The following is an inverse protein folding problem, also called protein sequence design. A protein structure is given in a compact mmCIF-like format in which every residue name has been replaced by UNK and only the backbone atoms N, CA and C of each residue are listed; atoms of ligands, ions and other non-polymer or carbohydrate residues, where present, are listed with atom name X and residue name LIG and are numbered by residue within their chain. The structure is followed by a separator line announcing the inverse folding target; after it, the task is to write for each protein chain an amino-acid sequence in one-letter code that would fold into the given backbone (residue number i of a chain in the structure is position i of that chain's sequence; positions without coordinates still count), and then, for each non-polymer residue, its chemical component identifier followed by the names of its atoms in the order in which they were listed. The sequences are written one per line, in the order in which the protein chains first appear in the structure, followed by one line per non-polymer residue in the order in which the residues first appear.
data_IF_577929915289
#
_entry.id   IF_577929915289
#
_cell.length_a   1.000
_cell.length_b   1.000
_cell.length_c   1.000
_cell.angle_alpha   90.00
_cell.angle_beta   90.00
_cell.angle_gamma   90.00
#
_symmetry.space_group_name_H-M   'P 1'
#
loop_
_entity.id
_entity.type
_entity.pdbx_description
1 polymer ?
#
# COMPACT_ATOMS: atom_id res chain seq x y z
N UNK A 1 -11.06 -17.86 -9.82
CA UNK A 1 -9.77 -17.36 -10.26
C UNK A 1 -9.43 -15.59 -11.37
N UNK A 2 -9.27 -14.73 -10.80
CA UNK A 2 -9.12 -13.53 -11.70
C UNK A 2 -7.58 -13.05 -11.24
N UNK A 3 -6.65 -13.65 -12.12
CA UNK A 3 -5.86 -11.91 -11.80
C UNK A 3 -5.89 -11.41 -13.03
N UNK A 4 -6.10 -10.48 -12.21
CA UNK A 4 -5.81 -8.56 -13.37
C UNK A 4 -4.50 -8.74 -14.23
N UNK A 5 -5.03 -8.83 -15.27
CA UNK A 5 -3.06 -9.12 -15.93
C UNK A 5 -3.07 -7.83 -15.50
N UNK A 6 -1.43 -8.07 -15.32
CA UNK A 6 -0.31 -7.23 -14.78
C UNK A 6 -0.34 -5.65 -16.06
N UNK A 7 -0.57 -4.81 -15.34
CA UNK A 7 -0.31 -3.66 -16.17
C UNK A 7 0.86 -3.21 -16.88
N UNK A 8 1.13 -2.36 -18.16
CA UNK A 8 2.40 -1.96 -18.47
C UNK A 8 3.14 -1.52 -17.54
N UNK A 9 3.47 -1.53 -16.24
CA UNK A 9 4.01 -0.62 -15.80
C UNK A 9 4.08 -1.50 -13.90
N UNK A 10 4.08 -3.11 -14.25
CA UNK A 10 4.88 -3.43 -13.56
C UNK A 10 6.27 -4.15 -13.09
N UNK A 11 6.72 -3.99 -12.06
CA UNK A 11 8.00 -4.43 -12.37
C UNK A 11 8.12 -5.73 -11.66
N UNK A 12 9.39 -6.45 -11.75
CA UNK A 12 10.07 -7.78 -11.00
C UNK A 12 11.17 -7.68 -10.99
N UNK A 13 11.13 -8.56 -9.40
CA UNK A 13 13.06 -8.78 -9.09
C UNK A 13 13.08 -10.32 -8.79
N UNK A 14 14.47 -10.34 -9.00
CA UNK A 14 14.94 -11.93 -8.47
C UNK A 14 15.89 -11.88 -7.86
N UNK A 15 15.86 -12.57 -6.53
CA UNK A 15 17.07 -13.18 -5.83
C UNK A 15 18.21 -13.71 -6.06
N UNK A 16 19.42 -13.34 -5.74
CA UNK A 16 20.49 -14.28 -6.64
C UNK A 16 22.16 -13.46 -5.57
N UNK A 17 23.07 -14.41 -6.37
CA UNK A 17 24.39 -13.81 -6.12
C UNK A 17 25.15 -12.92 -7.13
N UNK A 18 25.55 -11.76 -7.03
CA UNK A 18 26.63 -11.57 -8.20
C UNK A 18 27.78 -11.55 -7.73
N UNK A 19 28.99 -12.28 -8.53
CA UNK A 19 29.97 -12.41 -8.40
C UNK A 19 31.06 -10.91 -9.04
N UNK A 20 29.89 -9.87 -9.34
CA UNK A 20 30.71 -8.86 -9.87
C UNK A 20 31.10 -8.77 -11.36
N UNK A 21 30.33 -9.88 -12.25
CA UNK A 21 30.62 -9.91 -13.68
C UNK A 21 29.59 -10.99 -14.21
N UNK A 22 28.84 -11.82 -13.37
CA UNK A 22 27.42 -12.20 -13.55
C UNK A 22 26.53 -12.67 -12.48
N UNK A 23 25.18 -12.27 -12.49
CA UNK A 23 24.22 -12.40 -11.78
C UNK A 23 23.84 -13.81 -11.71
N UNK A 24 23.79 -14.78 -10.63
CA UNK A 24 23.64 -16.33 -10.76
C UNK A 24 21.49 -15.79 -9.65
N UNK A 25 21.00 -16.37 -10.27
CA UNK A 25 19.62 -16.29 -9.43
C UNK A 25 19.67 -17.69 -8.72
N UNK A 26 18.76 -17.79 -7.21
CA UNK A 26 18.63 -18.77 -6.34
C UNK A 26 18.25 -19.60 -6.58
N UNK A 27 18.22 -20.86 -6.35
CA UNK A 27 18.05 -22.17 -6.97
C UNK A 27 16.04 -22.43 -6.92
N UNK A 28 15.56 -21.47 -5.79
CA UNK A 28 14.16 -21.38 -5.90
C UNK A 28 13.50 -20.31 -6.41
N UNK A 29 14.52 -19.14 -7.28
CA UNK A 29 13.82 -18.31 -8.05
C UNK A 29 13.26 -18.67 -9.27
N UNK A 30 11.91 -17.99 -9.30
CA UNK A 30 11.29 -17.90 -10.47
C UNK A 30 12.33 -17.61 -11.73
N UNK A 31 12.21 -18.09 -12.91
CA UNK A 31 12.55 -17.32 -14.04
C UNK A 31 11.28 -16.00 -14.67
N UNK A 32 10.48 -16.34 -14.47
CA UNK A 32 9.11 -15.23 -14.72
C UNK A 32 9.82 -14.06 -13.72
N UNK A 33 10.40 -13.88 -12.41
CA UNK A 33 10.54 -13.13 -11.79
C UNK A 33 9.31 -12.88 -10.75
N UNK A 34 9.71 -12.27 -9.89
CA UNK A 34 8.26 -11.70 -8.71
C UNK A 34 8.28 -10.63 -8.76
N UNK A 35 6.91 -10.44 -8.92
CA UNK A 35 5.93 -8.93 -8.34
C UNK A 35 6.61 -8.14 -7.40
N UNK A 36 7.62 -7.12 -7.81
CA UNK A 36 7.61 -5.89 -6.39
C UNK A 36 6.78 -5.46 -5.97
N UNK A 37 5.55 -4.70 -6.85
CA UNK A 37 4.39 -3.65 -5.85
C UNK A 37 3.42 -4.26 -6.85
N UNK A 38 2.16 -4.60 -6.16
CA UNK A 38 0.80 -5.43 -6.70
C UNK A 38 0.02 -4.37 -7.14
N UNK A 39 0.27 -3.27 -7.10
CA UNK A 39 -0.48 -1.93 -7.65
C UNK A 39 -0.14 -1.05 -8.78
N UNK A 40 -0.77 -0.65 -9.53
CA UNK A 40 -0.69 0.41 -10.66
C UNK A 40 0.65 0.73 -11.00
N UNK A 41 0.95 1.89 -9.83
CA UNK A 41 1.73 3.12 -9.55
C UNK A 41 3.10 2.80 -9.06
N UNK A 42 3.72 1.93 -9.36
CA UNK A 42 4.97 1.58 -9.19
C UNK A 42 5.81 1.36 -10.30
N UNK A 43 6.37 2.44 -11.06
CA UNK A 43 7.45 2.16 -12.41
C UNK A 43 8.55 2.56 -12.06
N UNK A 44 9.19 2.27 -13.03
CA UNK A 44 10.76 2.80 -13.13
C UNK A 44 11.75 2.86 -11.91
N UNK A 45 11.30 1.81 -11.19
CA UNK A 45 12.19 1.23 -9.28
C UNK A 45 13.51 1.71 -9.46
N UNK A 46 13.83 2.62 -8.87
CA UNK A 46 15.78 2.66 -9.48
C UNK A 46 16.41 2.68 -7.74
N UNK A 47 17.17 2.09 -7.16
CA UNK A 47 18.29 2.59 -6.22
C UNK A 47 18.88 3.54 -6.37
N UNK A 48 19.36 4.07 -5.22
CA UNK A 48 20.27 5.13 -4.80
C UNK A 48 21.64 4.48 -4.82
N UNK A 49 22.64 5.19 -5.36
CA UNK A 49 24.22 4.53 -5.53
C UNK A 49 25.08 5.24 -4.19
N UNK A 50 25.95 4.69 -3.69
CA UNK A 50 26.35 5.64 -2.53
C UNK A 50 25.93 4.91 -1.53
N UNK A 51 25.08 4.32 -0.95
CA UNK A 51 24.60 4.28 0.01
C UNK A 51 25.38 2.83 1.35
N UNK A 52 25.37 3.10 2.09
CA UNK A 52 25.56 1.72 2.94
C UNK A 52 25.18 0.33 2.49
N UNK A 53 25.92 -0.74 2.87
CA UNK A 53 24.79 -2.24 2.22
C UNK A 53 23.27 -2.28 3.23
N UNK A 54 23.05 -1.85 4.54
CA UNK A 54 22.10 -1.83 5.19
C UNK A 54 21.09 -1.19 4.94
N UNK A 55 21.66 -0.06 3.63
CA UNK A 55 20.58 1.34 3.47
C UNK A 55 20.11 1.48 2.14
N UNK A 56 19.90 0.16 1.87
CA UNK A 56 19.53 0.15 -0.25
C UNK A 56 18.05 1.11 -0.05
N UNK A 57 17.62 1.96 -0.23
CA UNK A 57 16.70 2.53 -1.11
C UNK A 57 15.87 2.33 -2.35
N UNK A 58 15.10 2.16 -2.82
CA UNK A 58 14.24 2.21 -3.81
C UNK A 58 13.47 3.76 -3.81
N UNK A 59 13.43 4.22 -5.33
CA UNK A 59 12.04 5.62 -5.54
C UNK A 59 11.88 4.93 -6.65
N UNK A 60 10.26 4.98 -6.83
CA UNK A 60 9.71 4.61 -7.90
C UNK A 60 8.85 6.13 -8.86
N UNK A 61 8.73 6.31 -9.82
CA UNK A 61 7.09 6.99 -10.51
C UNK A 61 5.86 6.27 -10.31
N UNK A 62 5.47 7.37 -9.30
CA UNK A 62 3.85 6.97 -9.01
C UNK A 62 3.22 7.03 -9.68
N UNK A 63 3.08 6.20 -11.15
CA UNK A 63 2.22 6.13 -12.19
C UNK A 63 2.30 5.12 -12.83
N UNK A 64 0.90 4.65 -13.72
CA UNK A 64 0.86 3.82 -14.54
C UNK A 64 1.33 4.62 -16.62
N UNK A 65 1.24 4.38 -16.90
CA UNK A 65 1.80 4.37 -18.23
C UNK A 65 0.41 4.29 -19.10
N UNK A 66 -0.62 3.27 -18.51
CA UNK A 66 -1.94 3.12 -19.07
C UNK A 66 -2.76 4.67 -18.76
N UNK A 67 -2.45 5.57 -18.00
CA UNK A 67 -3.01 6.64 -18.23
C UNK A 67 -1.86 7.67 -17.39
N UNK A 68 -0.88 8.09 -17.34
CA UNK A 68 -0.11 9.35 -17.07
C UNK A 68 -0.65 10.34 -17.20
N UNK A 69 -0.86 10.41 -18.67
CA UNK A 69 -0.85 11.78 -19.44
C UNK A 69 -2.56 12.65 -19.27
N UNK A 70 -3.40 11.71 -18.58
CA UNK A 70 -4.91 11.88 -18.14
C UNK A 70 -5.10 12.32 -16.97
N UNK A 71 -3.85 11.95 -15.90
CA UNK A 71 -4.11 12.96 -14.55
C UNK A 71 -4.11 14.01 -14.86
N UNK A 72 -5.65 14.52 -13.91
CA UNK A 72 -6.27 15.80 -13.88
C UNK A 72 -4.79 16.83 -12.93
N UNK A 73 -3.68 16.70 -13.19
CA UNK A 73 -2.97 17.57 -12.03
C UNK A 73 -2.59 18.73 -13.09
N UNK A 74 -2.44 20.09 -12.62
CA UNK A 74 -1.68 21.07 -12.97
C UNK A 74 -1.23 22.41 -11.38
N UNK A 75 0.33 22.49 -11.61
CA UNK A 75 0.93 22.92 -13.15
C UNK A 75 1.68 21.83 -13.34
N UNK A 76 2.29 20.89 -13.05
CA UNK A 76 2.81 19.65 -12.69
C UNK A 76 2.04 18.30 -12.97
N UNK A 77 2.84 17.82 -13.40
CA UNK A 77 2.30 16.43 -14.04
C UNK A 77 3.18 14.84 -13.27
N UNK A 78 2.35 14.04 -12.69
CA UNK A 78 3.68 12.75 -12.21
C UNK A 78 4.12 13.28 -11.13
N UNK A 79 4.77 12.10 -10.08
CA UNK A 79 5.13 12.18 -8.86
C UNK A 79 6.00 11.01 -8.56
N UNK A 80 6.74 11.52 -7.81
CA UNK A 80 7.92 9.92 -7.27
C UNK A 80 6.97 9.00 -6.07
N UNK A 81 7.31 7.72 -5.53
CA UNK A 81 6.40 7.22 -4.38
C UNK A 81 7.13 7.81 -3.30
N UNK A 82 6.99 7.76 -2.03
CA UNK A 82 7.39 7.41 -0.84
C UNK A 82 8.78 6.13 -1.34
N UNK A 83 9.96 7.15 -0.86
CA UNK A 83 11.37 6.11 -0.76
C UNK A 83 10.66 4.96 0.19
N UNK A 84 11.41 3.48 -0.31
CA UNK A 84 11.03 2.81 0.04
C UNK A 84 13.00 1.81 0.62
N UNK A 85 12.93 1.64 1.87
CA UNK A 85 14.07 1.03 2.53
C UNK A 85 13.82 -0.54 1.77
N UNK A 86 15.19 -1.56 1.22
CA UNK A 86 14.53 -2.44 0.74
C UNK A 86 15.66 -3.27 2.00
N UNK A 87 14.99 -4.30 2.23
CA UNK A 87 15.46 -5.94 3.03
C UNK A 87 14.56 -7.08 2.59
N UNK A 88 15.77 -8.17 2.56
CA UNK A 88 15.17 -9.51 2.72
C UNK A 88 14.88 -10.24 3.57
N UNK A 89 14.01 -11.26 3.33
CA UNK A 89 13.64 -11.76 5.33
C UNK A 89 13.59 -13.59 4.57
N UNK A 90 13.72 -14.49 5.22
CA UNK A 90 13.43 -15.59 5.19
C UNK A 90 11.90 -15.78 5.52
N UNK A 91 10.83 -16.62 4.29
CA UNK A 91 9.73 -16.87 4.78
C UNK A 91 9.56 -18.51 4.19
N UNK A 92 9.44 -18.99 5.46
CA UNK A 92 9.95 -20.03 5.08
C UNK A 92 10.98 -20.67 4.49
N UNK A 93 10.99 -20.96 3.15
CA UNK A 93 12.39 -22.01 2.70
C UNK A 93 12.95 -20.51 1.79
N UNK A 94 12.35 -19.83 1.86
CA UNK A 94 12.04 -18.73 0.66
C UNK A 94 12.72 -17.27 1.33
N UNK A 95 13.61 -16.60 0.50
CA UNK A 95 14.20 -15.45 0.76
C UNK A 95 13.22 -14.22 -0.19
N UNK A 96 12.54 -13.81 0.92
CA UNK A 96 11.80 -12.55 -0.09
C UNK A 96 11.79 -10.47 0.46
N UNK A 97 11.48 -10.31 -0.46
CA UNK A 97 11.88 -8.45 -0.82
C UNK A 97 10.95 -8.25 0.64
N UNK A 98 11.05 -7.41 1.49
CA UNK A 98 10.82 -6.48 2.32
C UNK A 98 10.64 -5.00 1.95
N UNK A 99 9.86 -4.19 1.59
CA UNK A 99 9.87 -2.53 1.45
C UNK A 99 9.32 -2.19 2.64
N UNK A 100 10.04 -1.33 3.52
CA UNK A 100 9.62 -0.29 4.19
C UNK A 100 9.68 0.74 4.11
N UNK A 101 8.62 1.89 4.41
CA UNK A 101 8.80 3.51 3.89
C UNK A 101 9.73 4.37 4.85
N UNK A 102 10.92 5.10 4.21
CA UNK A 102 11.67 5.09 4.09
C UNK A 102 11.62 6.77 4.40
N UNK A 103 11.94 7.34 5.39
CA UNK A 103 12.35 8.98 5.35
C UNK A 103 11.22 10.24 6.15
N UNK A 104 9.35 9.38 6.25
CA UNK A 104 7.81 9.35 6.05
C UNK A 104 7.84 10.12 7.81
N UNK A 105 9.05 9.71 8.93
CA UNK A 105 8.79 10.00 10.07
C UNK A 105 9.01 11.68 10.52
N UNK A 106 9.87 12.15 9.67
CA UNK A 106 9.50 13.64 9.75
C UNK A 106 8.29 14.71 10.01
N UNK A 107 7.33 13.86 8.81
CA UNK A 107 6.21 14.04 8.14
C UNK A 107 4.85 13.54 9.07
N UNK A 108 5.24 13.21 10.47
CA UNK A 108 4.21 12.63 11.14
C UNK A 108 4.02 13.15 12.49
N UNK A 109 3.60 14.58 12.41
CA UNK A 109 3.27 15.40 13.34
C UNK A 109 2.78 14.76 14.19
N UNK A 110 2.68 14.85 15.55
CA UNK A 110 1.96 14.31 16.92
C UNK A 110 0.86 14.40 16.92
N UNK A 111 -0.23 13.34 15.97
CA UNK A 111 -1.97 13.14 15.94
C UNK A 111 -1.90 12.13 16.96
N UNK A 112 -3.04 12.23 17.62
CA UNK A 112 -3.15 11.53 19.21
C UNK A 112 -3.65 10.27 18.26
N UNK A 113 -2.73 9.40 18.38
CA UNK A 113 -3.10 7.61 18.40
C UNK A 113 -4.24 7.33 18.92
N UNK A 114 -5.40 7.00 18.34
CA UNK A 114 -6.28 6.02 18.61
C UNK A 114 -6.05 4.94 19.11
N UNK A 115 -5.50 4.24 20.34
CA UNK A 115 -4.91 3.27 20.55
C UNK A 115 -6.49 2.48 20.25
N UNK A 116 -6.63 1.22 19.32
CA UNK A 116 -7.85 0.26 20.00
C UNK A 116 -7.74 -0.78 20.30
N UNK A 117 -6.53 -1.19 21.16
CA UNK A 117 -5.52 -2.41 21.32
C UNK A 117 -6.66 -3.28 21.98
N UNK A 118 -7.43 -2.52 23.01
CA UNK A 118 -7.89 -3.29 23.99
C UNK A 118 -9.53 -4.26 23.89
N UNK A 119 -10.21 -4.03 22.58
CA UNK A 119 -10.97 -4.64 22.28
C UNK A 119 -11.69 -4.19 20.92
N UNK A 120 -10.99 -3.50 19.88
CA UNK A 120 -11.61 -3.05 18.69
C UNK A 120 -12.56 -4.08 18.04
N UNK A 121 -13.80 -3.17 18.13
CA UNK A 121 -14.96 -3.88 17.29
C UNK A 121 -14.91 -2.71 15.83
N UNK A 122 -15.23 -3.74 14.83
CA UNK A 122 -15.84 -2.66 13.07
C UNK A 122 -15.87 -1.55 13.44
N UNK A 123 -17.17 -1.27 14.62
CA UNK A 123 -17.71 -0.09 14.52
C UNK A 123 -16.63 1.11 15.49
N UNK A 124 -15.92 0.70 16.24
CA UNK A 124 -14.91 1.47 17.12
C UNK A 124 -13.92 2.13 16.28
N UNK A 125 -13.34 0.79 15.14
CA UNK A 125 -12.19 1.44 14.30
C UNK A 125 -13.02 2.24 13.45
N UNK A 126 -14.45 2.21 12.58
CA UNK A 126 -14.74 2.72 11.74
C UNK A 126 -14.97 4.15 12.41
N UNK A 127 -15.23 4.42 13.73
CA UNK A 127 -16.03 5.75 14.56
C UNK A 127 -14.48 6.38 13.80
N UNK A 128 -13.51 6.16 14.83
CA UNK A 128 -11.90 6.50 14.65
C UNK A 128 -11.36 7.14 13.21
N UNK A 129 -11.63 6.05 12.49
CA UNK A 129 -11.29 6.26 11.15
C UNK A 129 -12.40 7.75 10.86
N UNK A 130 -13.39 7.79 11.16
CA UNK A 130 -14.48 8.54 10.31
C UNK A 130 -14.21 10.19 11.05
N UNK A 131 -13.56 10.19 12.00
CA UNK A 131 -13.13 11.48 13.23
C UNK A 131 -11.96 11.90 12.24
N UNK A 132 -10.93 10.93 12.16
CA UNK A 132 -9.69 11.28 11.30
C UNK A 132 -9.92 12.08 9.82
N UNK A 133 -9.59 13.06 9.83
CA UNK A 133 -9.86 14.10 8.39
C UNK A 133 -8.01 14.84 8.13
N UNK A 134 -8.15 15.05 6.63
CA UNK A 134 -6.72 15.73 6.11
C UNK A 134 -6.77 14.91 5.32
N UNK A 135 -5.63 16.12 4.31
CA UNK A 135 -5.21 15.29 2.98
C UNK A 135 -4.04 14.74 3.55
N UNK A 136 -3.36 14.21 3.84
CA UNK A 136 -1.95 13.36 5.12
C UNK A 136 -2.62 12.66 5.66
N UNK A 137 -2.46 11.48 6.11
CA UNK A 137 -2.69 10.76 6.53
C UNK A 137 -1.86 9.26 6.70
N UNK A 138 -0.91 8.92 7.68
CA UNK A 138 -0.37 7.60 8.34
C UNK A 138 -1.04 7.04 9.24
N UNK A 139 -1.44 6.21 8.62
CA UNK A 139 -2.62 4.95 9.34
C UNK A 139 -2.02 3.94 9.04
N UNK A 140 -2.49 2.96 10.83
CA UNK A 140 -1.89 2.03 10.96
C UNK A 140 -2.43 0.84 11.40
N UNK A 141 -3.04 -0.22 11.02
CA UNK A 141 -3.64 -0.88 10.78
C UNK A 141 -3.63 -2.35 11.60
N UNK A 142 -3.81 -3.03 13.13
CA UNK A 142 -4.17 -4.22 12.75
C UNK A 142 -5.00 -4.92 12.45
N UNK A 143 -5.55 -5.59 11.43
CA UNK A 143 -6.82 -6.53 11.48
C UNK A 143 -6.72 -8.44 11.10
N UNK A 144 -7.30 -9.01 12.13
CA UNK A 144 -7.41 -10.36 11.92
C UNK A 144 -9.03 -10.61 11.46
N UNK A 145 -8.41 -11.17 9.98
CA UNK A 145 -9.70 -11.53 9.35
C UNK A 145 -10.02 -13.43 9.34
N UNK A 146 -10.67 -13.40 10.38
CA UNK A 146 -10.87 -15.27 10.26
C UNK A 146 -11.05 -16.13 9.38
N UNK A 147 -12.06 -15.35 7.82
CA UNK A 147 -12.51 -16.34 7.16
C UNK A 147 -13.00 -15.37 6.12
N UNK A 148 -13.29 -14.92 5.03
CA UNK A 148 -13.58 -14.03 4.27
C UNK A 148 -12.46 -13.18 3.81
N UNK A 149 -13.29 -12.24 2.76
CA UNK A 149 -13.28 -11.07 2.66
C UNK A 149 -13.19 -9.54 3.43
N UNK A 150 -12.29 -8.38 3.92
CA UNK A 150 -12.89 -7.77 4.27
C UNK A 150 -12.55 -6.03 3.50
N UNK A 151 -12.40 -5.42 3.97
CA UNK A 151 -11.88 -3.98 2.66
C UNK A 151 -11.95 -2.14 3.68
N UNK A 152 -11.44 -1.57 3.57
CA UNK A 152 -11.26 -0.38 4.35
C UNK A 152 -11.41 0.28 3.20
N UNK A 153 -12.63 1.71 3.39
CA UNK A 153 -12.48 2.84 2.51
C UNK A 153 -10.98 3.69 3.06
N UNK A 154 -10.47 4.42 2.05
CA UNK A 154 -9.50 5.32 3.10
C UNK A 154 -10.03 6.38 2.65
N UNK A 155 -10.54 6.57 1.53
CA UNK A 155 -11.14 8.01 0.84
C UNK A 155 -12.52 8.49 0.63
N UNK A 156 -13.14 9.14 1.00
CA UNK A 156 -14.60 8.35 0.97
C UNK A 156 -15.37 10.12 0.54
N UNK A 157 -16.33 10.13 -0.51
CA UNK A 157 -16.77 11.56 -0.78
C UNK A 157 -17.52 12.07 0.43
N UNK A 158 -18.20 13.67 0.16
CA UNK A 158 -18.72 14.38 1.50
C UNK A 158 -20.40 13.55 1.44
N UNK A 159 -20.87 12.94 0.61
CA UNK A 159 -22.04 11.94 0.12
C UNK A 159 -21.75 10.67 0.95
N UNK A 160 -20.50 10.26 1.41
CA UNK A 160 -20.20 8.69 1.93
C UNK A 160 -19.64 8.13 0.90
N UNK A 161 -19.64 8.08 -0.42
CA UNK A 161 -19.42 6.91 -1.45
C UNK A 161 -17.68 6.99 -1.50
N UNK A 162 -16.83 5.39 -1.40
CA UNK A 162 -15.98 5.09 -1.30
C UNK A 162 -15.25 5.46 -3.13
N UNK A 163 -14.53 6.58 -2.43
CA UNK A 163 -13.38 6.95 -3.58
C UNK A 163 -12.09 5.87 -3.67
N UNK A 164 -11.79 5.66 -2.57
CA UNK A 164 -10.42 4.73 -2.65
C UNK A 164 -10.55 3.59 -1.70
N UNK A 165 -10.40 2.20 -1.51
CA UNK A 165 -10.11 0.89 -0.95
C UNK A 165 -9.24 0.31 -1.11
N UNK A 166 -8.92 -0.71 0.36
CA UNK A 166 -8.17 -1.37 0.28
C UNK A 166 -9.06 -2.67 1.05
N UNK A 167 -8.89 -3.58 -0.29
CA UNK A 167 -9.69 -4.96 0.01
C UNK A 167 -8.76 -5.89 0.74
N UNK A 168 -9.04 -6.76 2.00
CA UNK A 168 -8.04 -7.65 2.43
C UNK A 168 -8.73 -9.26 2.38
N UNK A 169 -8.10 -9.91 2.51
CA UNK A 169 -8.71 -11.49 2.01
C UNK A 169 -7.71 -12.54 2.74
N UNK A 170 -8.53 -13.27 3.45
CA UNK A 170 -7.84 -14.81 4.44
C UNK A 170 -6.77 -15.45 3.52
N UNK A 171 -7.02 -15.68 2.36
CA UNK A 171 -6.52 -16.44 1.61
C UNK A 171 -5.43 -15.86 0.61
N UNK A 172 -5.62 -14.54 0.29
CA UNK A 172 -5.69 -13.71 -0.89
C UNK A 172 -4.13 -12.62 -0.38
N UNK A 173 -3.11 -12.08 -1.27
CA UNK A 173 -2.67 -10.84 -0.89
C UNK A 173 -3.66 -9.80 -0.98
N UNK A 174 -3.54 -8.85 -0.21
CA UNK A 174 -4.50 -7.97 -0.27
C UNK A 174 -4.52 -7.12 -1.69
N UNK A 175 -5.88 -6.72 -1.62
CA UNK A 175 -6.17 -5.52 -3.26
C UNK A 175 -6.74 -4.33 -2.91
N UNK A 176 -6.22 -3.41 -3.85
CA UNK A 176 -6.18 -2.40 -3.97
C UNK A 176 -7.44 -1.98 -4.72
N UNK A 177 -8.35 -1.05 -4.65
CA UNK A 177 -9.16 -0.60 -6.11
C UNK A 177 -9.57 1.14 -5.84
N UNK A 178 -9.33 1.37 -6.26
CA UNK A 178 -9.62 3.24 -7.03
C UNK A 178 -10.99 3.24 -7.43
N UNK A 179 -11.86 3.84 -7.21
CA UNK A 179 -12.97 4.70 -8.16
C UNK A 179 -12.69 5.66 -8.91
N UNK A 180 -12.57 6.37 -9.90
CA UNK A 180 -12.76 7.17 -10.54
C UNK A 180 -13.59 8.10 -10.64
N UNK A 181 -13.13 9.27 -9.27
CA UNK A 181 -14.35 10.37 -9.68
C UNK A 181 -14.14 11.31 -10.57
N UNK A 182 -14.73 11.65 -11.56
CA UNK A 182 -14.64 12.94 -12.75
C UNK A 182 -15.22 14.22 -12.21
N UNK A 183 -14.86 15.53 -11.96
CA UNK A 183 -14.62 16.18 -11.52
C UNK A 183 -13.71 17.91 -11.52
N UNK A 184 -13.97 18.53 -12.08
CA UNK A 184 -13.25 19.67 -12.35
C UNK A 184 -13.11 20.74 -10.90
N UNK A 185 -13.74 20.40 -10.19
CA UNK A 185 -13.64 21.15 -8.69
C UNK A 185 -12.51 20.68 -7.70
N UNK A 186 -12.13 20.70 -6.97
CA UNK A 186 -11.38 20.90 -5.65
C UNK A 186 -12.61 20.37 -4.88
N UNK A 187 -12.81 18.79 -4.79
CA UNK A 187 -14.19 18.21 -3.69
C UNK A 187 -13.29 17.95 -2.21
N UNK A 188 -14.03 18.71 -1.57
CA UNK A 188 -14.15 18.35 -0.16
C UNK A 188 -14.30 17.02 0.41
N UNK A 189 -13.42 16.43 0.67
CA UNK A 189 -13.73 14.57 1.51
C UNK A 189 -13.49 14.48 2.71
N UNK A 190 -14.18 13.45 3.22
CA UNK A 190 -14.09 12.59 4.40
C UNK A 190 -13.17 11.61 4.63
N UNK A 191 -12.78 11.49 5.56
CA UNK A 191 -11.81 9.98 5.57
C UNK A 191 -12.87 9.00 6.13
N UNK A 192 -12.78 7.61 4.94
CA UNK A 192 -13.13 6.27 5.25
C UNK A 192 -14.88 5.52 6.04
N UNK A 193 -14.63 4.70 5.02
CA UNK A 193 -16.00 3.71 5.60
C UNK A 193 -15.47 2.50 5.41
N UNK A 194 -15.51 1.54 6.68
CA UNK A 194 -14.72 0.14 6.51
C UNK A 194 -15.76 -0.59 6.62
N UNK A 195 -15.75 -1.47 5.61
CA UNK A 195 -16.82 -2.34 5.01
C UNK A 195 -16.05 -3.56 5.24
N UNK A 196 -16.61 -4.14 6.65
CA UNK A 196 -16.21 -6.13 6.16
C UNK A 196 -17.56 -6.56 5.70
N UNK A 197 -17.40 -7.89 4.77
CA UNK A 197 -18.32 -8.62 4.43
C UNK A 197 -18.02 -9.81 4.64
N UNK A 198 -17.86 -10.26 6.17
CA UNK A 198 -17.92 -12.19 6.39
C UNK A 198 -18.06 -12.32 7.86
N UNK A 199 -19.07 -13.67 7.36
CA UNK A 199 -20.09 -14.05 8.77
C UNK A 199 -18.28 -14.08 10.15
N UNK A 200 -18.34 -13.88 10.84
CA UNK A 200 -17.64 -13.81 12.02
C UNK A 200 -16.40 -13.36 12.11
N UNK A 201 -15.92 -13.12 13.16
CA UNK A 201 -15.87 -12.59 14.54
C UNK A 201 -15.47 -11.17 14.33
N UNK A 202 -16.01 -10.41 15.57
CA UNK A 202 -16.00 -9.03 15.72
C UNK A 202 -14.78 -8.22 16.42
N UNK A 203 -13.78 -8.86 16.12
CA UNK A 203 -12.43 -8.56 16.77
C UNK A 203 -11.50 -8.18 15.87
N UNK A 204 -11.13 -6.76 15.54
CA UNK A 204 -10.00 -6.43 15.68
C UNK A 204 -8.69 -6.53 16.34
N UNK A 205 -7.58 -6.08 15.74
CA UNK A 205 -6.21 -6.73 16.84
C UNK A 205 -5.42 -5.43 17.57
N UNK A 206 -5.64 -3.96 17.09
CA UNK A 206 -5.07 -3.06 17.27
C UNK A 206 -5.22 -1.57 16.19
N UNK A 207 -5.44 -1.01 16.09
CA UNK A 207 -5.91 0.41 15.03
C UNK A 207 -4.33 1.68 15.82
N UNK A 208 -3.98 2.46 14.92
CA UNK A 208 -3.54 3.81 15.07
C UNK A 208 -3.67 5.03 14.26
N UNK A 209 -4.74 5.69 14.21
CA UNK A 209 -5.31 6.54 13.03
C UNK A 209 -4.67 8.07 13.91
N UNK A 210 -4.59 9.35 13.24
CA UNK A 210 -4.50 10.38 13.36
C UNK A 210 -5.56 10.64 13.75
N UNK A 211 -5.45 11.74 14.49
CA UNK A 211 -7.25 11.95 15.27
C UNK A 211 -7.51 13.38 14.00
#
# INVERSE_FOLDING_TARGET
MLSRPLGPTTGRYWVGHFDGARFAMADDEPLAGRVFDGGADFYAATSYNGLSTDEQIWIGWHASWAYAFSIPTEPWRGTMSVPRLLGLVEDGERVVLTQTPYGVEAGREACALVDLSDEPTLSSVHEALASASGDVLDIEIGIRIPAGRGGLAVRVSEDGEPIATQGFHSRRQPSRQAVATGGSHQPKWRTSTLEASTRTTDRLSWARIPA
#
